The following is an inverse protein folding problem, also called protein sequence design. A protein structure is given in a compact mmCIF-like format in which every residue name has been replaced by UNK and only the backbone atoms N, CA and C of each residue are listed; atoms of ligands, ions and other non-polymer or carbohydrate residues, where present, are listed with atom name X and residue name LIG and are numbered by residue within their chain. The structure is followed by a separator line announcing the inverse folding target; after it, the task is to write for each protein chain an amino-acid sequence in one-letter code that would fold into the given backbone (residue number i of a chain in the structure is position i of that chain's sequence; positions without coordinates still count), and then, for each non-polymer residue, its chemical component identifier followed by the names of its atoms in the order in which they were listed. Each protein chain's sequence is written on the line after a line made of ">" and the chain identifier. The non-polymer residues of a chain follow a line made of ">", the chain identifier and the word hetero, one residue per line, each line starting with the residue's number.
data_IF_035982713788
#
_entry.id   IF_035982713788
#
_cell.length_a   1.000
_cell.length_b   1.000
_cell.length_c   1.000
_cell.angle_alpha   90.00
_cell.angle_beta   90.00
_cell.angle_gamma   90.00
#
_symmetry.space_group_name_H-M   'P 1'
#
loop_
_entity.id
_entity.type
_entity.pdbx_description
1 polymer ?
#
# COMPACT_ATOMS: atom_id res chain seq x y z
N UNK A 1 -2.19 -4.45 -5.48
CA UNK A 1 -1.41 -3.78 -4.65
C UNK A 1 -2.10 -4.19 -3.27
N UNK A 2 -1.43 -4.24 -2.24
CA UNK A 2 -1.88 -3.51 -0.94
C UNK A 2 -1.37 -3.09 0.20
N UNK A 3 -1.69 -1.46 0.85
CA UNK A 3 -1.32 -1.15 1.73
C UNK A 3 -0.50 -1.72 2.90
N UNK A 4 0.69 -1.01 2.97
CA UNK A 4 1.77 -1.98 4.27
C UNK A 4 1.10 -1.34 5.76
N UNK A 5 0.27 -1.36 6.52
CA UNK A 5 0.26 -0.19 7.45
C UNK A 5 1.18 -0.19 8.61
N UNK A 6 2.38 -1.30 8.04
CA UNK A 6 3.21 -1.46 9.17
C UNK A 6 4.57 -0.37 9.30
N UNK A 7 4.17 0.26 8.16
CA UNK A 7 4.99 1.63 7.61
C UNK A 7 4.30 3.22 7.51
N UNK A 8 3.46 3.39 8.01
CA UNK A 8 2.33 4.93 8.49
C UNK A 8 3.75 5.26 9.90
N UNK A 9 4.94 6.07 9.17
CA UNK A 9 5.50 6.58 10.42
C UNK A 9 4.53 7.56 11.17
N UNK A 10 4.54 7.65 12.10
CA UNK A 10 3.61 8.40 13.70
C UNK A 10 4.55 8.87 14.20
N UNK A 11 6.15 8.93 14.31
CA UNK A 11 7.20 9.39 15.29
C UNK A 11 7.74 10.13 14.66
N UNK A 12 7.54 11.72 15.13
CA UNK A 12 8.51 12.77 15.28
C UNK A 12 7.70 13.77 14.91
N UNK A 13 6.57 14.32 14.72
CA UNK A 13 5.61 15.91 14.33
C UNK A 13 4.83 15.59 15.48
N UNK A 14 5.61 16.52 16.38
CA UNK A 14 4.97 17.58 17.49
C UNK A 14 4.09 18.66 16.40
N UNK A 15 2.76 18.45 16.82
CA UNK A 15 1.98 20.06 15.79
C UNK A 15 1.93 21.13 16.62
N UNK A 16 2.95 21.27 17.39
CA UNK A 16 2.98 22.65 18.03
C UNK A 16 4.51 23.45 17.86
N UNK A 17 5.50 22.76 17.40
CA UNK A 17 6.79 22.96 17.05
C UNK A 17 7.08 23.78 15.47
N UNK A 18 6.18 24.05 14.44
CA UNK A 18 6.36 24.80 13.42
C UNK A 18 5.33 25.65 13.64
N UNK A 19 5.02 26.74 13.96
CA UNK A 19 4.14 27.84 13.30
C UNK A 19 5.21 28.74 12.35
N UNK A 20 5.26 28.54 11.60
CA UNK A 20 5.42 29.54 10.18
C UNK A 20 4.25 30.24 10.48
N UNK A 21 4.77 31.44 10.13
CA UNK A 21 3.02 32.39 10.03
C UNK A 21 1.88 32.09 9.39
N UNK A 22 0.58 32.12 10.16
CA UNK A 22 -0.35 32.61 9.73
C UNK A 22 -1.19 32.01 8.51
N UNK A 23 -1.26 30.29 8.57
CA UNK A 23 -2.31 29.46 8.52
C UNK A 23 -1.45 28.31 8.25
N UNK A 24 -1.62 27.46 9.35
CA UNK A 24 -1.64 26.11 9.84
C UNK A 24 -2.76 24.68 8.61
N UNK A 25 -1.95 24.31 7.70
CA UNK A 25 -2.46 23.39 7.57
C UNK A 25 -2.85 22.15 8.11
N UNK A 26 -4.32 22.64 9.04
CA UNK A 26 -5.19 21.24 9.52
C UNK A 26 -4.79 20.04 9.01
N UNK A 27 -4.59 18.83 9.48
CA UNK A 27 -4.35 17.56 9.09
C UNK A 27 -5.99 17.19 8.64
N UNK A 28 -6.00 16.73 7.27
CA UNK A 28 -7.15 16.62 6.62
C UNK A 28 -7.19 17.58 5.22
N UNK A 29 -6.74 18.87 5.02
CA UNK A 29 -6.48 19.64 3.96
C UNK A 29 -6.16 19.14 2.82
N UNK A 30 -7.01 18.78 1.86
CA UNK A 30 -6.07 18.06 0.58
C UNK A 30 -6.07 19.35 -0.50
N UNK A 31 -4.76 20.05 -1.26
CA UNK A 31 -4.84 20.95 -1.85
C UNK A 31 -4.81 20.31 -3.29
N UNK A 32 -5.69 19.38 -3.68
CA UNK A 32 -5.56 18.90 -4.62
C UNK A 32 -7.14 18.24 -4.96
N UNK A 33 -8.11 18.70 -4.31
CA UNK A 33 -9.79 18.73 -3.91
C UNK A 33 -10.35 17.25 -3.87
N UNK A 34 -9.08 16.25 -2.55
CA UNK A 34 -9.10 15.50 -2.78
C UNK A 34 -9.22 14.35 -4.20
N UNK A 35 -8.49 14.37 -4.97
CA UNK A 35 -8.10 13.61 -6.15
C UNK A 35 -7.65 12.64 -6.24
N UNK A 36 -8.29 11.32 -6.57
CA UNK A 36 -7.64 9.66 -5.81
C UNK A 36 -6.44 9.79 -7.09
N UNK A 37 -5.57 8.76 -6.33
CA UNK A 37 -4.57 8.42 -7.30
C UNK A 37 -5.36 7.59 -8.48
N UNK A 38 -4.22 7.34 -9.60
CA UNK A 38 -4.85 6.75 -10.70
C UNK A 38 -3.84 6.16 -11.08
N UNK A 39 -3.58 4.50 -11.14
CA UNK A 39 -3.10 3.37 -11.97
C UNK A 39 -3.34 3.24 -12.86
N UNK A 40 -2.60 3.08 -14.10
CA UNK A 40 -3.02 2.85 -15.68
C UNK A 40 -1.95 1.59 -15.72
N UNK A 41 -2.53 0.46 -16.18
CA UNK A 41 -1.90 -0.82 -16.74
C UNK A 41 -1.65 -0.62 -18.35
N UNK A 42 -0.99 -0.70 -18.72
CA UNK A 42 -0.65 -1.10 -20.54
C UNK A 42 -0.91 -2.14 -20.68
N UNK A 43 -1.86 -2.39 -21.44
CA UNK A 43 -1.79 -4.46 -22.40
C UNK A 43 -1.96 -3.54 -23.74
N UNK A 44 -1.08 -4.05 -24.59
CA UNK A 44 -1.41 -3.85 -26.33
C UNK A 44 -1.31 -2.52 -26.33
N UNK A 45 -0.56 -1.50 -25.72
CA UNK A 45 -0.52 0.07 -26.36
C UNK A 45 -1.96 0.50 -25.85
N UNK A 46 -2.89 -0.24 -25.26
CA UNK A 46 -3.58 0.35 -24.84
C UNK A 46 -3.26 0.83 -22.93
N UNK A 47 -3.80 1.87 -21.95
CA UNK A 47 -4.02 2.05 -20.93
C UNK A 47 -5.46 2.14 -20.16
N UNK A 48 -5.48 0.52 -19.35
CA UNK A 48 -6.66 0.92 -18.57
C UNK A 48 -6.52 1.08 -17.25
N UNK A 49 -7.51 1.70 -16.69
CA UNK A 49 -8.19 2.35 -15.36
C UNK A 49 -7.87 1.25 -14.74
N UNK A 50 -6.84 1.16 -13.66
CA UNK A 50 -6.76 -0.22 -12.25
C UNK A 50 -6.69 0.25 -11.02
N UNK A 51 -6.82 1.17 -11.09
CA UNK A 51 -7.42 1.97 -9.72
C UNK A 51 -8.06 1.16 -8.56
N UNK A 52 -9.14 1.29 -8.73
CA UNK A 52 -9.83 0.32 -7.81
C UNK A 52 -9.71 -0.58 -7.45
N UNK A 53 -8.79 -1.67 -8.50
CA UNK A 53 -8.56 -2.90 -8.16
C UNK A 53 -7.10 -3.44 -7.58
N UNK A 54 -6.69 -2.20 -8.17
CA UNK A 54 -5.26 -2.60 -7.47
C UNK A 54 -4.73 -1.91 -6.14
N UNK A 55 -5.90 -1.44 -5.14
CA UNK A 55 -5.78 -0.88 -3.74
C UNK A 55 -5.36 0.34 -4.07
N UNK A 56 -4.78 1.35 -5.09
CA UNK A 56 -4.03 2.38 -5.15
C UNK A 56 -4.97 3.40 -5.11
N UNK A 57 -6.23 3.33 -5.57
CA UNK A 57 -7.58 4.50 -5.41
C UNK A 57 -7.70 4.81 -3.83
N UNK A 58 -6.68 5.65 -3.59
CA UNK A 58 -6.80 6.58 -2.26
C UNK A 58 -7.33 7.97 -2.21
N UNK A 59 -7.63 8.78 -1.23
CA UNK A 59 -8.23 9.75 -1.54
C UNK A 59 -7.28 10.79 -0.77
N UNK A 60 -5.73 10.21 -0.27
CA UNK A 60 -4.19 11.31 -0.11
C UNK A 60 -3.75 12.09 -1.04
N UNK A 61 -3.42 12.96 -0.55
CA UNK A 61 -2.85 14.27 -1.53
C UNK A 61 -1.43 13.46 -1.67
N UNK A 62 -1.55 12.84 -2.87
CA UNK A 62 -0.13 12.14 -3.51
C UNK A 62 0.64 13.68 -3.85
N UNK A 63 2.07 13.83 -3.61
CA UNK A 63 3.53 14.67 -3.92
C UNK A 63 4.26 13.90 -4.26
N UNK A 64 4.31 13.11 -3.97
CA UNK A 64 5.76 12.06 -4.32
C UNK A 64 5.81 10.41 -4.44
N UNK A 65 6.21 10.18 -5.12
CA UNK A 65 5.74 8.94 -5.35
C UNK A 65 7.42 8.11 -5.83
N UNK A 66 7.47 6.83 -5.39
CA UNK A 66 8.78 6.22 -5.82
C UNK A 66 8.35 3.94 -5.67
N UNK A 67 9.27 3.51 -7.08
CA UNK A 67 9.05 2.48 -7.38
C UNK A 67 10.22 1.87 -6.69
N UNK A 68 10.37 0.56 -5.74
CA UNK A 68 10.90 -0.41 -5.09
C UNK A 68 10.58 -1.61 -5.13
N UNK A 69 11.15 -2.52 -4.62
CA UNK A 69 11.12 -3.84 -4.05
C UNK A 69 11.57 -4.19 -2.54
N UNK A 70 10.63 -3.83 -2.15
CA UNK A 70 11.22 -3.37 -0.52
C UNK A 70 11.91 -4.83 0.41
N UNK A 71 10.92 -6.00 -0.12
CA UNK A 71 11.11 -7.22 0.52
C UNK A 71 11.65 -8.03 -0.32
N UNK A 72 12.35 -7.24 -1.30
CA UNK A 72 12.63 -8.27 -2.18
C UNK A 72 12.00 -9.66 -2.85
N UNK A 73 10.87 -9.84 -2.75
CA UNK A 73 10.42 -10.83 -3.17
C UNK A 73 10.52 -11.06 -5.05
N UNK A 74 10.97 -9.87 -6.08
CA UNK A 74 11.14 -9.66 -6.60
C UNK A 74 10.14 -9.20 -7.55
N UNK A 75 8.61 -8.03 -7.00
CA UNK A 75 7.64 -7.82 -7.25
C UNK A 75 7.70 -5.89 -6.99
N UNK A 76 8.00 -5.55 -8.21
CA UNK A 76 7.63 -3.41 -7.66
C UNK A 76 7.03 -3.57 -6.75
N UNK A 77 7.12 -3.20 -5.60
CA UNK A 77 6.33 -2.06 -4.88
C UNK A 77 6.15 -0.60 -5.14
N UNK A 78 5.29 -0.34 -4.80
CA UNK A 78 5.18 1.65 -4.51
C UNK A 78 4.84 1.96 -3.05
N UNK A 79 5.77 3.38 -3.36
CA UNK A 79 5.75 4.70 -2.10
C UNK A 79 5.36 5.55 -2.40
N UNK A 80 4.29 5.95 -1.97
CA UNK A 80 3.38 7.63 -1.83
C UNK A 80 4.03 8.14 -0.67
N UNK A 81 4.32 9.26 -0.86
CA UNK A 81 4.41 10.40 0.22
C UNK A 81 2.89 11.78 0.06
N UNK A 82 2.66 11.98 0.83
CA UNK A 82 0.58 13.12 0.70
C UNK A 82 1.45 14.41 1.73
N UNK A 83 0.40 14.62 0.85
CA UNK A 83 0.71 15.99 2.11
C UNK A 83 -0.17 16.18 3.32
N UNK A 84 -1.05 15.37 3.31
CA UNK A 84 -2.08 14.79 4.39
C UNK A 84 -1.98 13.40 5.15
N UNK A 85 -2.83 13.00 5.71
CA UNK A 85 -2.39 11.47 6.54
C UNK A 85 -2.90 10.76 5.98
N UNK A 86 -2.72 9.37 5.31
CA UNK A 86 -1.48 9.29 6.26
C UNK A 86 -0.27 9.59 5.45
N UNK A 87 0.96 10.51 5.77
CA UNK A 87 2.11 11.20 5.35
C UNK A 87 2.84 9.99 4.34
N UNK A 88 2.94 9.06 4.93
CA UNK A 88 3.83 7.47 3.90
C UNK A 88 2.59 6.64 3.61
N UNK A 89 2.53 6.11 2.44
CA UNK A 89 1.89 4.60 2.34
C UNK A 89 2.85 3.90 1.43
N UNK A 90 3.14 2.85 1.50
CA UNK A 90 3.58 1.92 1.37
C UNK A 90 2.93 0.73 0.33
N UNK A 91 2.71 0.45 -0.93
CA UNK A 91 2.18 -0.34 -1.65
C UNK A 91 2.34 -1.71 -2.01
N UNK A 92 2.30 -2.70 -1.08
CA UNK A 92 3.08 -3.89 -1.73
C UNK A 92 2.25 -4.77 -2.74
N UNK A 93 3.18 -5.55 -3.41
CA UNK A 93 2.65 -5.61 -4.86
C UNK A 93 2.05 -7.57 -4.55
N UNK A 94 1.66 -8.10 -4.71
CA UNK A 94 0.98 -9.28 -3.96
C UNK A 94 0.93 -10.52 -5.33
N UNK A 95 1.36 -9.89 -6.77
CA UNK A 95 1.21 -10.94 -7.82
C UNK A 95 1.69 -12.25 -7.41
N UNK A 96 3.07 -12.39 -6.66
CA UNK A 96 3.50 -13.40 -6.18
C UNK A 96 2.67 -14.68 -5.69
N UNK A 97 1.93 -13.76 -5.12
CA UNK A 97 0.64 -15.31 -4.41
C UNK A 97 -0.22 -15.65 -4.81
N UNK A 98 -0.51 -15.33 -6.23
CA UNK A 98 -0.69 -16.14 -7.25
C UNK A 98 -0.60 -17.18 -8.29
N UNK A 99 0.52 -17.61 -7.37
CA UNK A 99 0.84 -19.22 -7.66
C UNK A 99 1.77 -19.04 -9.18
N UNK A 100 1.61 -17.79 -9.60
CA UNK A 100 2.65 -17.68 -11.35
C UNK A 100 3.73 -17.72 -11.44
N UNK A 101 4.10 -18.37 -11.99
CA UNK A 101 6.21 -18.54 -12.51
C UNK A 101 6.24 -16.92 -12.90
N UNK A 102 7.19 -16.48 -12.10
CA UNK A 102 7.13 -15.05 -12.51
C UNK A 102 8.81 -15.01 -11.62
N UNK A 103 9.94 -14.53 -12.69
CA UNK A 103 11.16 -14.24 -12.34
C UNK A 103 11.61 -12.96 -12.29
N UNK A 104 12.57 -12.82 -11.88
CA UNK A 104 12.99 -10.83 -12.22
C UNK A 104 14.44 -10.90 -11.60
N UNK A 105 15.37 -10.12 -12.35
CA UNK A 105 16.74 -10.09 -12.35
C UNK A 105 16.93 -8.38 -11.75
N UNK A 106 17.28 -7.90 -10.73
CA UNK A 106 18.04 -7.11 -9.76
C UNK A 106 19.37 -6.20 -10.83
N UNK A 107 19.51 -5.54 -11.05
CA UNK A 107 20.57 -4.78 -11.45
C UNK A 107 21.00 -3.91 -11.05
N UNK A 108 22.24 -3.37 -10.71
CA UNK A 108 23.05 -2.17 -10.19
C UNK A 108 24.09 -1.53 -10.72
N UNK A 109 24.85 -0.27 -10.94
CA UNK A 109 25.70 0.28 -11.92
C UNK A 109 27.02 1.11 -11.50
N UNK A 110 27.70 0.77 -11.43
CA UNK A 110 29.38 1.35 -10.97
C UNK A 110 29.90 2.26 -12.05
N UNK A 111 29.63 2.80 -12.91
CA UNK A 111 30.20 3.49 -13.66
C UNK A 111 31.70 4.11 -13.43
N UNK A 112 32.34 4.44 -14.38
CA UNK A 112 34.16 4.34 -13.94
C UNK A 112 34.52 5.66 -13.86
N UNK A 113 33.76 6.34 -13.68
CA UNK A 113 33.92 7.96 -13.37
C UNK A 113 33.76 7.85 -12.20
N UNK A 114 35.06 8.06 -10.97
CA UNK A 114 35.71 8.27 -9.61
C UNK A 114 36.22 9.53 -8.89
N UNK A 115 35.73 10.68 -10.03
CA UNK A 115 36.30 11.91 -9.71
C UNK A 115 35.08 13.28 -10.30
N UNK A 116 35.05 13.97 -9.26
CA UNK A 116 34.20 14.86 -8.98
C UNK A 116 34.20 15.96 -10.48
N UNK A 117 35.15 15.50 -11.50
CA UNK A 117 35.03 16.21 -12.88
C UNK A 117 35.03 15.58 -13.94
N UNK A 118 34.22 16.29 -15.14
CA UNK A 118 33.46 15.01 -16.12
C UNK A 118 34.81 14.14 -17.27
N UNK A 119 34.48 13.38 -17.26
CA UNK A 119 35.36 12.50 -17.66
C UNK A 119 35.00 12.01 -19.39
N UNK A 120 35.84 12.07 -20.72
CA UNK A 120 35.68 11.76 -21.72
C UNK A 120 35.96 10.37 -21.96
N UNK A 121 36.11 9.59 -20.97
CA UNK A 121 35.98 7.93 -21.18
C UNK A 121 35.06 7.02 -20.04
N UNK A 122 34.77 8.13 -19.17
CA UNK A 122 34.08 6.97 -18.71
C UNK A 122 32.80 7.61 -17.80
N UNK A 123 31.29 6.76 -17.84
CA UNK A 123 30.19 7.38 -17.51
C UNK A 123 30.34 7.74 -16.30
N UNK A 124 29.34 8.57 -15.79
CA UNK A 124 29.30 9.32 -14.17
C UNK A 124 29.33 7.67 -13.01
N UNK A 125 29.76 7.99 -11.99
CA UNK A 125 30.26 7.15 -10.74
C UNK A 125 29.00 6.09 -10.71
N UNK A 126 28.08 6.72 -10.83
CA UNK A 126 26.49 6.02 -10.25
C UNK A 126 26.17 5.46 -11.81
N UNK A 127 26.27 5.43 -12.76
CA UNK A 127 26.21 4.88 -14.00
C UNK A 127 25.26 5.10 -14.54
N UNK A 128 24.34 6.39 -14.33
CA UNK A 128 23.03 6.77 -15.06
C UNK A 128 22.88 7.17 -15.95
N UNK A 129 21.79 6.54 -16.83
CA UNK A 129 21.90 6.29 -18.82
C UNK A 129 22.52 5.13 -19.40
N UNK A 130 22.81 3.94 -18.47
CA UNK A 130 23.43 2.81 -19.14
C UNK A 130 21.95 2.38 -19.40
N UNK A 131 22.34 1.61 -20.57
CA UNK A 131 20.66 0.81 -21.28
C UNK A 131 21.11 -0.28 -21.01
N UNK A 132 20.11 -1.07 -20.89
CA UNK A 132 20.15 -2.45 -20.64
C UNK A 132 18.72 -3.22 -22.02
N UNK A 133 20.22 -4.16 -23.02
CA UNK A 133 18.78 -4.86 -23.84
C UNK A 133 18.82 -6.29 -22.34
N UNK A 134 17.73 -6.93 -22.88
CA UNK A 134 17.28 -7.93 -22.03
C UNK A 134 17.07 -9.50 -23.10
N UNK A 135 17.50 -10.04 -23.45
CA UNK A 135 17.03 -10.78 -24.43
C UNK A 135 16.80 -12.02 -23.46
N UNK A 136 15.11 -12.76 -24.42
CA UNK A 136 14.37 -13.70 -23.71
C UNK A 136 14.24 -14.25 -24.69
N UNK A 137 13.47 -15.83 -24.23
CA UNK A 137 12.70 -16.12 -25.64
C UNK A 137 11.67 -15.37 -26.25
N UNK A 138 11.58 -15.19 -27.62
CA UNK A 138 10.74 -14.51 -28.58
C UNK A 138 10.52 -13.24 -28.05
N UNK A 139 10.95 -12.37 -27.58
CA UNK A 139 11.02 -11.16 -27.15
C UNK A 139 12.53 -10.10 -26.37
N UNK A 140 12.84 -9.17 -26.88
CA UNK A 140 13.90 -8.04 -26.25
C UNK A 140 13.44 -7.11 -25.53
N UNK A 141 13.63 -6.51 -24.68
CA UNK A 141 13.58 -5.70 -23.39
C UNK A 141 14.51 -4.67 -23.62
N UNK A 142 13.83 -3.77 -23.66
CA UNK A 142 14.82 -2.35 -23.69
C UNK A 142 14.66 -1.61 -22.08
N UNK A 143 15.43 -1.62 -21.70
CA UNK A 143 15.59 -0.63 -20.04
C UNK A 143 16.87 0.70 -20.12
N UNK A 144 16.17 1.73 -19.33
CA UNK A 144 17.29 2.37 -18.96
C UNK A 144 17.47 2.85 -17.55
N UNK A 145 18.62 2.68 -16.97
CA UNK A 145 18.95 3.23 -15.37
C UNK A 145 18.93 4.84 -15.29
N UNK A 146 17.81 4.95 -14.67
CA UNK A 146 17.66 6.84 -14.18
C UNK A 146 17.52 7.10 -13.26
N UNK A 147 18.00 8.65 -13.13
CA UNK A 147 18.01 9.63 -12.28
C UNK A 147 16.88 10.68 -12.12
N UNK A 148 16.52 11.25 -10.76
CA UNK A 148 15.68 12.31 -11.33
C UNK A 148 14.10 11.81 -11.67
N UNK A 149 14.06 10.62 -11.34
CA UNK A 149 12.84 10.21 -11.98
C UNK A 149 11.60 10.36 -11.01
N UNK A 150 10.26 10.93 -11.00
CA UNK A 150 9.42 11.30 -9.99
C UNK A 150 9.34 12.70 -9.88
N UNK A 151 8.41 13.75 -9.02
CA UNK A 151 8.31 14.67 -8.37
C UNK A 151 8.81 14.51 -6.73
N UNK A 152 10.09 15.18 -6.59
CA UNK A 152 11.09 15.80 -5.70
C UNK A 152 10.91 14.00 -4.66
N UNK A 153 11.00 12.90 -5.80
CA UNK A 153 11.54 11.82 -5.56
C UNK A 153 12.52 10.69 -6.29
N UNK A 154 12.71 9.55 -5.93
CA UNK A 154 13.80 8.51 -6.73
C UNK A 154 13.41 7.52 -6.70
N UNK A 155 13.04 6.84 -7.63
CA UNK A 155 13.09 5.36 -7.92
C UNK A 155 14.28 4.69 -7.09
N UNK A 156 14.02 3.28 -6.82
CA UNK A 156 15.21 2.21 -6.46
C UNK A 156 16.52 2.21 -7.03
N UNK A 157 17.31 2.35 -6.58
CA UNK A 157 18.74 1.91 -7.07
C UNK A 157 18.75 0.77 -7.93
N UNK A 158 18.07 -0.17 -7.69
CA UNK A 158 18.56 -1.46 -8.47
C UNK A 158 17.05 -1.71 -9.52
N UNK A 159 17.26 -1.15 -10.72
CA UNK A 159 16.46 -2.07 -11.52
C UNK A 159 16.33 -3.21 -11.31
N UNK A 160 14.91 -3.44 -11.86
CA UNK A 160 14.09 -4.60 -11.71
C UNK A 160 13.76 -4.95 -13.26
N UNK A 161 14.35 -5.80 -13.86
CA UNK A 161 13.76 -6.55 -14.88
C UNK A 161 13.03 -8.20 -14.49
N UNK A 162 11.40 -7.69 -15.06
CA UNK A 162 10.52 -9.04 -14.60
C UNK A 162 10.67 -9.82 -16.31
N UNK A 163 11.01 -11.25 -15.63
CA UNK A 163 11.75 -12.44 -16.86
C UNK A 163 10.01 -13.22 -17.12
N UNK A 164 9.31 -13.06 -16.76
CA UNK A 164 8.01 -13.84 -16.77
C UNK A 164 8.40 -15.25 -16.56
N UNK A 165 8.37 -16.05 -17.45
CA UNK A 165 8.12 -17.70 -16.56
C UNK A 165 9.52 -18.24 -16.79
N UNK A 166 10.39 -17.47 -17.54
CA UNK A 166 11.93 -17.67 -18.24
C UNK A 166 13.06 -18.03 -16.95
N UNK A 167 13.21 -18.69 -16.80
CA UNK A 167 14.40 -18.69 -15.70
C UNK A 167 15.49 -18.14 -16.01
N UNK A 168 15.97 -17.47 -16.93
CA UNK A 168 17.37 -16.76 -16.66
C UNK A 168 16.86 -15.86 -18.27
N UNK A 169 17.92 -14.73 -18.19
CA UNK A 169 17.98 -13.93 -19.59
C UNK A 169 19.11 -13.43 -20.06
N UNK A 170 19.91 -12.86 -21.70
CA UNK A 170 21.03 -12.92 -21.49
C UNK A 170 21.00 -11.64 -21.48
N UNK A 171 22.04 -10.29 -21.13
CA UNK A 171 22.12 -9.10 -20.66
C UNK A 171 23.08 -8.50 -21.11
N UNK A 172 22.43 -7.26 -22.00
CA UNK A 172 24.23 -6.86 -22.57
C UNK A 172 24.09 -5.35 -22.13
N UNK A 173 24.66 -4.25 -21.63
CA UNK A 173 24.52 -3.04 -21.19
C UNK A 173 25.61 -2.04 -21.87
N UNK A 174 24.89 -0.91 -22.34
CA UNK A 174 24.93 -0.17 -23.14
C UNK A 174 25.48 1.34 -22.25
N UNK A 175 27.05 1.59 -22.07
CA UNK A 175 26.92 2.76 -20.90
C UNK A 175 27.14 3.97 -21.89
N UNK A 176 26.79 5.42 -21.14
CA UNK A 176 26.72 6.70 -21.44
C UNK A 176 27.82 6.98 -22.28
N UNK A 177 29.28 6.45 -21.75
CA UNK A 177 30.57 6.14 -22.42
C UNK A 177 30.58 5.91 -23.70
N UNK A 178 29.81 5.03 -24.53
CA UNK A 178 29.61 4.84 -25.64
C UNK A 178 30.52 2.74 -25.27
N UNK A 179 30.36 3.02 -24.41
CA UNK A 179 31.23 1.75 -23.86
C UNK A 179 30.24 0.17 -24.00
N UNK A 180 30.28 -0.69 -24.40
CA UNK A 180 29.15 -1.90 -23.86
C UNK A 180 30.28 -2.71 -23.46
N UNK A 181 29.09 -3.78 -22.82
CA UNK A 181 29.51 -4.58 -21.57
C UNK A 181 28.36 -6.01 -22.03
N UNK A 182 29.15 -6.78 -22.19
CA UNK A 182 27.80 -8.26 -22.51
C UNK A 182 28.09 -8.69 -20.93
N UNK A 183 27.26 -9.35 -20.46
CA UNK A 183 27.08 -9.86 -18.98
C UNK A 183 26.47 -11.41 -19.66
N UNK A 184 26.75 -12.06 -20.34
CA UNK A 184 25.70 -13.25 -20.55
C UNK A 184 24.25 -13.60 -20.32
N UNK A 185 24.64 -14.80 -20.09
CA UNK A 185 22.96 -15.39 -19.47
C UNK A 185 23.57 -15.40 -17.47
N UNK A 186 22.15 -14.50 -17.18
CA UNK A 186 21.90 -14.33 -15.97
C UNK A 186 21.13 -14.85 -15.11
N UNK A 187 20.46 -16.01 -14.32
CA UNK A 187 19.51 -16.66 -13.78
C UNK A 187 18.64 -15.46 -13.17
N UNK A 188 17.21 -15.89 -12.73
CA UNK A 188 16.56 -15.40 -12.41
C UNK A 188 16.64 -15.13 -10.71
N UNK A 189 16.00 -14.52 -9.77
CA UNK A 189 16.17 -14.21 -8.69
C UNK A 189 17.83 -13.76 -8.22
N UNK A 190 18.85 -13.38 -9.10
CA UNK A 190 19.85 -12.66 -9.07
C UNK A 190 19.56 -11.03 -9.02
N UNK A 191 20.90 -10.67 -8.08
CA UNK A 191 21.56 -9.52 -8.20
C UNK A 191 22.67 -9.20 -8.68
N UNK A 192 22.68 -8.42 -9.89
CA UNK A 192 24.03 -8.08 -11.17
C UNK A 192 24.27 -6.52 -10.64
N UNK A 193 25.68 -7.04 -9.71
CA UNK A 193 26.06 -5.29 -10.16
C UNK A 193 27.52 -5.02 -11.18
N UNK A 194 27.08 -4.21 -11.88
CA UNK A 194 28.20 -3.93 -13.41
C UNK A 194 28.81 -2.84 -13.11
N UNK A 195 30.10 -3.06 -13.55
CA UNK A 195 31.39 -2.40 -13.54
C UNK A 195 31.33 -1.72 -15.03
N UNK A 196 31.58 -0.46 -15.30
CA UNK A 196 32.15 0.14 -16.08
C UNK A 196 33.51 -0.26 -16.69
N UNK A 197 34.07 -0.25 -15.45
CA UNK A 197 35.67 -0.56 -15.31
C UNK A 197 35.87 -1.44 -14.69
N UNK A 198 35.96 -2.64 -15.27
CA UNK A 198 36.41 -4.23 -14.52
C UNK A 198 37.35 -4.20 -13.63
N UNK A 199 38.43 -3.16 -13.42
CA UNK A 199 39.28 -2.74 -11.97
C UNK A 199 38.64 -2.64 -10.90
N UNK A 200 37.39 -1.66 -11.06
CA UNK A 200 36.51 -1.48 -9.62
C UNK A 200 35.32 -2.60 -8.87
N UNK A 201 35.34 -3.72 -10.30
CA UNK A 201 34.70 -4.86 -9.55
C UNK A 201 35.72 -5.88 -8.76
N UNK A 202 35.41 -6.65 -7.54
CA UNK A 202 35.84 -7.35 -6.18
C UNK A 202 36.86 -8.23 -6.69
N UNK A 203 36.67 -8.66 -7.86
CA UNK A 203 37.42 -9.95 -8.68
C UNK A 203 37.74 -9.12 -10.22
N UNK A 204 37.83 -8.23 -10.21
CA UNK A 204 38.03 -8.23 -11.47
C UNK A 204 37.50 -8.10 -12.92
N UNK A 205 35.89 -9.40 -12.74
CA UNK A 205 35.27 -9.79 -13.45
C UNK A 205 34.59 -8.12 -14.60
N UNK A 206 34.36 -7.52 -13.89
CA UNK A 206 33.12 -6.27 -14.72
C UNK A 206 32.19 -6.25 -14.38
N UNK A 207 31.26 -7.58 -13.34
CA UNK A 207 30.41 -7.89 -13.08
C UNK A 207 30.58 -8.56 -11.72
N UNK A 208 29.36 -8.73 -10.73
CA UNK A 208 29.29 -9.52 -9.77
C UNK A 208 27.57 -10.26 -9.79
N UNK A 209 27.70 -11.21 -8.74
CA UNK A 209 26.23 -11.69 -8.91
C UNK A 209 26.20 -12.39 -7.60
N UNK A 210 24.69 -11.93 -7.06
CA UNK A 210 24.32 -12.64 -6.00
C UNK A 210 23.08 -12.82 -5.36
N UNK A 211 22.73 -13.75 -4.47
CA UNK A 211 21.13 -13.81 -4.24
C UNK A 211 20.05 -11.96 -4.25
N UNK A 212 19.21 -12.09 -5.44
CA UNK A 212 18.42 -10.66 -4.93
C UNK A 212 17.26 -11.58 -3.89
N UNK A 213 16.58 -12.71 -4.79
CA UNK A 213 15.47 -13.09 -4.30
C UNK A 213 15.27 -13.57 -2.76
N UNK A 214 14.76 -12.74 -1.43
CA UNK A 214 13.95 -13.29 -0.24
C UNK A 214 13.01 -13.96 -0.77
N UNK A 215 12.72 -15.62 -0.97
CA UNK A 215 12.03 -16.35 -1.37
C UNK A 215 10.99 -15.83 0.10
N UNK A 216 9.73 -15.21 -0.12
CA UNK A 216 9.10 -14.74 0.40
C UNK A 216 8.62 -16.12 1.60
N UNK A 217 8.84 -16.16 2.79
CA UNK A 217 8.71 -17.01 3.73
C UNK A 217 7.31 -17.40 3.53
N UNK A 218 7.01 -18.74 3.14
CA UNK A 218 5.91 -19.31 2.97
C UNK A 218 5.15 -19.48 4.51
N UNK A 219 4.28 -18.42 4.63
CA UNK A 219 3.27 -18.73 5.51
C UNK A 219 2.38 -19.47 4.64
N UNK A 220 2.65 -20.68 4.56
CA UNK A 220 1.53 -21.39 4.07
C UNK A 220 0.33 -21.49 4.95
N UNK A 221 -0.77 -20.58 3.42
CA UNK A 221 -1.82 -20.29 4.82
C UNK A 221 -2.32 -20.90 5.89
N UNK A 222 -2.27 -20.46 7.07
CA UNK A 222 -2.00 -21.16 7.82
C UNK A 222 -3.55 -20.98 8.30
N UNK A 223 -3.90 -22.25 7.57
CA UNK A 223 -4.93 -23.46 8.21
C UNK A 223 -3.51 -23.86 10.30
N UNK A 224 -3.32 -23.30 10.01
CA UNK A 224 -2.92 -23.38 11.57
C UNK A 224 -4.17 -22.55 12.61
N UNK A 225 -5.34 -23.57 12.63
CA UNK A 225 -6.49 -22.79 13.08
C UNK A 225 -5.82 -21.24 14.18
N UNK A 226 -5.55 -20.45 13.99
CA UNK A 226 -5.38 -19.08 15.40
C UNK A 226 -6.72 -19.85 15.94
N UNK A 227 -6.55 -20.10 17.18
CA UNK A 227 -7.37 -20.55 18.39
C UNK A 227 -7.10 -19.13 19.05
N UNK A 228 -7.69 -18.12 18.52
CA UNK A 228 -8.10 -16.78 18.97
C UNK A 228 -9.45 -17.28 19.30
N UNK A 229 -9.65 -16.88 20.78
CA UNK A 229 -11.45 -17.11 20.57
C UNK A 229 -12.29 -16.57 19.74
N UNK A 230 -13.56 -16.87 19.68
CA UNK A 230 -14.05 -16.93 18.81
C UNK A 230 -15.20 -15.15 19.31
N UNK A 231 -14.28 -14.09 19.31
CA UNK A 231 -15.36 -12.75 19.00
C UNK A 231 -16.19 -12.61 18.34
N UNK A 232 -17.29 -12.74 18.45
CA UNK A 232 -18.53 -12.19 17.99
C UNK A 232 -18.60 -11.08 18.34
N UNK A 233 -19.09 -10.26 17.54
CA UNK A 233 -20.11 -9.01 17.89
C UNK A 233 -20.93 -9.09 17.02
N UNK A 234 -22.34 -9.51 18.22
CA UNK A 234 -23.87 -9.37 17.80
C UNK A 234 -24.51 -7.77 18.34
N UNK A 235 -24.22 -6.77 17.82
CA UNK A 235 -24.98 -5.39 18.49
C UNK A 235 -25.88 -4.88 17.56
N UNK A 236 -26.82 -4.41 18.33
CA UNK A 236 -28.11 -4.07 17.29
C UNK A 236 -29.33 -5.18 16.98
N UNK A 237 -30.22 -4.55 16.65
CA UNK A 237 -30.94 -5.99 15.88
C UNK A 237 -30.91 -5.78 14.19
N UNK A 238 -30.51 -6.70 13.58
CA UNK A 238 -30.25 -6.92 12.09
C UNK A 238 -30.71 -8.47 11.34
N UNK A 239 -31.30 -8.59 10.36
CA UNK A 239 -31.50 -10.04 9.38
C UNK A 239 -30.41 -9.74 8.21
N UNK A 240 -29.67 -9.20 8.06
CA UNK A 240 -28.57 -8.57 7.36
C UNK A 240 -27.50 -9.64 7.16
N UNK A 241 -27.30 -9.86 6.18
CA UNK A 241 -25.77 -10.93 5.88
C UNK A 241 -24.80 -10.25 6.24
N UNK A 242 -24.43 -8.82 6.30
CA UNK A 242 -23.36 -8.43 7.07
C UNK A 242 -24.00 -7.61 7.58
N UNK A 243 -22.82 -7.17 8.79
CA UNK A 243 -22.98 -6.10 10.17
C UNK A 243 -21.96 -5.24 9.96
N UNK A 244 -21.84 -3.89 10.02
CA UNK A 244 -20.46 -3.16 10.06
C UNK A 244 -20.78 -2.13 11.31
N UNK A 245 -19.65 -2.17 11.90
CA UNK A 245 -20.24 -1.33 13.27
C UNK A 245 -18.78 -0.25 13.18
N UNK A 246 -18.80 0.78 13.08
CA UNK A 246 -18.15 1.66 13.41
C UNK A 246 -17.60 2.36 14.41
N UNK A 247 -16.70 2.51 15.13
CA UNK A 247 -16.34 3.55 16.44
C UNK A 247 -16.58 4.95 16.47
N UNK A 248 -17.87 5.59 17.50
CA UNK A 248 -17.55 7.13 16.76
C UNK A 248 -17.20 7.60 18.57
N UNK A 249 -17.14 8.90 18.45
CA UNK A 249 -16.94 9.41 19.76
C UNK A 249 -17.83 11.46 19.29
N UNK A 250 -18.61 11.72 20.19
CA UNK A 250 -19.84 13.17 19.84
C UNK A 250 -18.39 14.26 19.35
N UNK A 251 -16.94 13.83 19.92
CA UNK A 251 -15.74 15.14 19.38
C UNK A 251 -14.83 14.58 18.22
N UNK A 252 -15.69 13.67 17.53
CA UNK A 252 -14.48 13.17 16.43
C UNK A 252 -14.38 13.79 15.41
N UNK A 253 -13.52 14.65 14.99
CA UNK A 253 -13.96 14.95 13.44
C UNK A 253 -14.04 14.56 12.43
N UNK A 254 -12.96 13.41 12.36
CA UNK A 254 -12.43 11.94 11.78
C UNK A 254 -14.03 11.54 11.75
N UNK A 255 -14.65 11.35 12.51
CA UNK A 255 -15.72 9.82 12.76
C UNK A 255 -17.19 11.26 11.97
N UNK A 256 -16.71 12.48 12.03
CA UNK A 256 -17.70 13.55 11.11
C UNK A 256 -17.50 13.05 9.28
N UNK A 257 -16.10 13.03 9.27
CA UNK A 257 -16.03 13.21 8.30
C UNK A 257 -16.02 12.02 7.32
N UNK A 258 -16.66 11.04 7.84
CA UNK A 258 -16.99 9.33 7.32
C UNK A 258 -18.35 9.15 7.13
N UNK A 259 -19.29 10.79 7.18
CA UNK A 259 -20.66 10.17 7.40
C UNK A 259 -21.20 10.37 5.86
N UNK A 260 -21.00 11.00 4.68
CA UNK A 260 -20.69 10.69 3.64
C UNK A 260 -20.50 9.56 2.35
N UNK A 261 -19.40 8.56 3.39
CA UNK A 261 -19.35 7.23 2.98
C UNK A 261 -20.19 6.32 3.59
N UNK A 262 -20.74 6.65 4.51
CA UNK A 262 -21.59 5.85 5.28
C UNK A 262 -22.65 5.82 4.74
N UNK A 263 -23.52 6.95 4.08
CA UNK A 263 -24.37 7.41 3.34
C UNK A 263 -23.98 6.61 2.21
N UNK A 264 -23.31 6.94 1.27
CA UNK A 264 -23.11 6.20 0.05
C UNK A 264 -22.90 4.43 0.50
N UNK A 265 -22.70 3.66 1.35
CA UNK A 265 -22.60 2.41 1.89
C UNK A 265 -24.16 2.34 1.92
N UNK A 266 -24.95 2.78 2.84
CA UNK A 266 -26.86 2.62 2.63
C UNK A 266 -27.17 2.81 1.23
N UNK A 267 -26.65 3.50 0.41
CA UNK A 267 -27.35 3.37 -1.26
C UNK A 267 -27.06 2.52 -1.80
N UNK A 268 -25.68 2.16 -1.58
CA UNK A 268 -25.21 0.93 -2.19
C UNK A 268 -25.52 -0.41 -1.96
N UNK A 269 -25.99 -0.63 -0.46
CA UNK A 269 -26.56 -2.07 -0.16
C UNK A 269 -27.87 -1.91 0.14
N UNK A 270 -28.85 -3.41 0.20
CA UNK A 270 -30.08 -3.18 0.69
C UNK A 270 -29.98 -3.61 2.43
N UNK A 271 -31.31 -3.35 2.92
CA UNK A 271 -31.46 -3.82 4.20
C UNK A 271 -30.88 -4.97 4.45
N UNK A 272 -31.02 -5.98 3.82
CA UNK A 272 -30.97 -7.67 4.14
C UNK A 272 -29.46 -7.93 3.76
N UNK A 273 -28.78 -7.16 2.90
CA UNK A 273 -27.08 -7.13 2.62
C UNK A 273 -26.42 -6.48 3.74
N UNK A 274 -26.74 -5.63 4.02
CA UNK A 274 -25.72 -4.49 5.03
C UNK A 274 -26.35 -3.85 5.98
N UNK A 275 -26.25 -4.25 7.43
CA UNK A 275 -26.42 -3.42 8.72
C UNK A 275 -25.51 -2.26 9.07
N UNK A 276 -25.69 -0.77 8.85
CA UNK A 276 -24.93 0.24 9.41
C UNK A 276 -25.06 0.31 10.99
N UNK A 277 -24.19 0.04 11.87
CA UNK A 277 -23.86 0.49 13.25
C UNK A 277 -23.00 1.76 13.48
N UNK A 278 -23.47 2.59 14.51
CA UNK A 278 -22.49 3.30 15.40
C UNK A 278 -22.13 3.00 16.77
N UNK A 279 -20.79 2.90 17.31
CA UNK A 279 -20.64 2.65 18.74
C UNK A 279 -19.85 3.32 19.50
N UNK A 280 -20.86 4.50 20.17
CA UNK A 280 -19.46 5.29 20.66
C UNK A 280 -19.56 4.73 22.13
N UNK A 281 -17.84 5.19 21.90
CA UNK A 281 -17.12 4.44 22.58
C UNK A 281 -16.24 5.73 23.85
N UNK A 282 -16.91 6.96 24.15
CA UNK A 282 -15.99 7.77 24.78
C UNK A 282 -17.35 7.91 26.17
N UNK A 283 -16.52 7.48 27.25
CA UNK A 283 -17.60 7.21 28.12
C UNK A 283 -18.27 8.82 28.71
N UNK A 284 -17.94 10.14 28.12
CA UNK A 284 -18.44 11.21 28.60
C UNK A 284 -19.62 11.60 27.57
N UNK A 285 -19.60 10.89 26.62
CA UNK A 285 -20.42 11.04 25.86
C UNK A 285 -21.93 10.41 26.27
N UNK A 286 -22.56 11.21 26.81
CA UNK A 286 -24.37 11.34 27.43
C UNK A 286 -25.45 10.95 26.87
N UNK A 287 -25.82 10.26 26.76
CA UNK A 287 -27.25 10.37 25.75
C UNK A 287 -28.06 10.98 25.35
N UNK A 288 -27.95 12.16 26.01
CA UNK A 288 -28.31 14.05 25.61
C UNK A 288 -27.28 14.57 24.47
N UNK A 289 -26.03 14.13 24.65
CA UNK A 289 -24.90 14.61 23.74
C UNK A 289 -25.46 13.72 22.18
N UNK A 290 -25.33 12.28 22.67
CA UNK A 290 -25.87 11.60 21.05
C UNK A 290 -26.89 11.85 20.29
N UNK A 291 -27.83 11.79 21.70
CA UNK A 291 -29.53 12.58 20.45
C UNK A 291 -28.96 13.61 19.89
N UNK A 292 -28.33 15.02 20.28
CA UNK A 292 -27.78 15.78 19.70
C UNK A 292 -27.54 15.57 18.67
N UNK A 293 -26.15 15.20 18.41
CA UNK A 293 -25.39 14.49 17.38
C UNK A 293 -26.09 14.01 16.10
N UNK A 294 -27.03 12.81 16.40
CA UNK A 294 -28.22 12.54 16.17
C UNK A 294 -28.84 13.41 14.94
N UNK A 295 -29.50 14.32 16.15
CA UNK A 295 -30.53 15.69 14.89
C UNK A 295 -29.37 16.29 13.93
N UNK A 296 -28.34 16.78 14.97
CA UNK A 296 -27.60 17.82 13.95
C UNK A 296 -26.91 17.13 12.73
N UNK A 297 -26.34 15.83 12.44
CA UNK A 297 -25.52 14.98 11.77
C UNK A 297 -26.61 14.01 10.47
N UNK A 298 -27.65 13.53 11.26
CA UNK A 298 -28.49 12.78 10.70
C UNK A 298 -28.00 11.60 9.95
N UNK A 299 -26.87 10.29 10.76
CA UNK A 299 -26.25 9.80 10.09
C UNK A 299 -26.78 8.84 9.44
N UNK A 300 -26.48 8.02 8.51
CA UNK A 300 -27.51 6.82 7.74
C UNK A 300 -26.75 5.31 8.35
N UNK A 301 -26.57 5.26 9.80
CA UNK A 301 -26.23 4.45 10.52
C UNK A 301 -27.23 4.52 11.61
N UNK A 302 -27.37 3.43 12.47
CA UNK A 302 -28.25 3.26 13.96
C UNK A 302 -27.50 3.53 14.58
N UNK A 303 -27.39 4.56 15.49
CA UNK A 303 -26.28 4.48 17.01
C UNK A 303 -26.86 3.58 17.90
N UNK A 304 -25.74 2.78 18.51
CA UNK A 304 -26.62 1.98 19.51
C UNK A 304 -26.43 2.85 21.28
N UNK A 305 -27.48 3.52 21.49
CA UNK A 305 -27.73 4.28 22.65
C UNK A 305 -27.83 3.69 24.05
N UNK A 306 -28.14 2.59 24.02
CA UNK A 306 -27.90 1.79 24.92
C UNK A 306 -27.03 0.83 25.17
N UNK A 307 -26.10 0.71 24.68
CA UNK A 307 -24.80 -0.02 24.40
C UNK A 307 -24.35 -0.08 26.14
N UNK A 308 -23.85 -1.49 26.06
CA UNK A 308 -23.52 -1.28 27.52
C UNK A 308 -21.84 -1.35 27.82
N UNK A 309 -21.43 -0.55 28.86
CA UNK A 309 -19.77 -0.71 29.00
C UNK A 309 -18.78 -2.04 28.82
N UNK A 310 -19.53 -3.03 29.10
CA UNK A 310 -18.94 -4.42 28.69
C UNK A 310 -18.61 -4.47 27.14
N UNK A 311 -19.88 -4.41 25.98
CA UNK A 311 -20.00 -4.48 24.98
C UNK A 311 -19.33 -3.31 24.39
N UNK A 312 -18.68 -1.87 24.59
CA UNK A 312 -17.53 -1.14 23.96
C UNK A 312 -16.56 -1.74 24.81
N UNK A 313 -16.37 -2.22 25.37
CA UNK A 313 -15.00 -3.17 25.50
C UNK A 313 -14.36 -4.30 25.08
N UNK A 314 -15.80 -5.01 24.69
CA UNK A 314 -15.27 -6.48 23.62
C UNK A 314 -15.36 -5.28 22.43
N UNK A 315 -15.78 -4.95 21.92
CA UNK A 315 -15.49 -4.13 20.67
C UNK A 315 -13.81 -3.25 20.15
N UNK A 316 -13.82 -2.20 21.75
CA UNK A 316 -12.59 -2.28 21.54
C UNK A 316 -10.94 -3.08 21.98
N UNK A 317 -11.11 -3.97 22.69
CA UNK A 317 -10.33 -5.37 22.82
C UNK A 317 -10.54 -6.44 21.50
N UNK A 318 -11.56 -6.32 20.55
CA UNK A 318 -11.60 -7.32 19.07
C UNK A 318 -10.74 -5.91 17.74
N UNK A 319 -11.07 -5.18 18.14
CA UNK A 319 -10.34 -3.76 17.45
C UNK A 319 -8.81 -3.98 17.91
N UNK A 320 -8.01 -3.59 19.08
CA UNK A 320 -7.17 -3.69 19.71
C UNK A 320 -6.58 -5.22 18.98
N UNK A 321 -7.31 -6.48 19.47
CA UNK A 321 -6.53 -7.70 19.01
C UNK A 321 -6.57 -7.95 17.19
N UNK A 322 -7.19 -7.07 16.63
CA UNK A 322 -6.91 -7.29 15.39
C UNK A 322 -6.05 -6.65 14.29
N UNK A 323 -6.31 -4.78 14.59
CA UNK A 323 -5.36 -3.61 14.25
C UNK A 323 -4.31 -3.80 14.92
N UNK A 324 -4.59 -4.17 16.29
CA UNK A 324 -3.28 -3.64 17.38
C UNK A 324 -3.37 -2.21 17.64
N UNK A 325 -4.02 -1.58 17.75
CA UNK A 325 -4.02 0.14 18.27
C UNK A 325 -5.43 -0.02 18.18
N UNK A 326 -5.88 1.08 19.19
CA UNK A 326 -7.22 1.51 18.96
C UNK A 326 -7.56 2.79 18.69
N UNK A 327 -8.13 2.87 17.35
CA UNK A 327 -8.45 3.93 16.69
C UNK A 327 -9.52 4.72 16.62
N UNK A 328 -9.70 5.34 16.35
CA UNK A 328 -11.65 6.51 16.43
C UNK A 328 -11.32 7.56 15.02
N UNK A 329 -12.37 6.67 14.00
CA UNK A 329 -13.15 5.65 13.88
C UNK A 329 -12.46 4.18 13.06
N UNK A 330 -13.07 3.22 14.12
CA UNK A 330 -12.49 2.20 13.14
C UNK A 330 -13.73 1.46 13.42
N UNK A 331 -13.73 0.27 12.16
CA UNK A 331 -14.47 -0.96 11.86
C UNK A 331 -14.88 -2.01 12.07
N UNK A 332 -15.31 -2.27 12.28
CA UNK A 332 -15.96 -4.47 12.50
C UNK A 332 -16.87 -4.76 11.40
N UNK A 333 -16.70 -5.32 10.67
CA UNK A 333 -17.48 -6.18 9.67
C UNK A 333 -17.96 -7.90 10.68
N UNK A 334 -19.24 -8.17 10.95
CA UNK A 334 -19.37 -9.53 10.96
C UNK A 334 -20.50 -9.66 9.90
N UNK A 335 -20.37 -11.11 10.73
CA UNK A 335 -21.75 -12.11 10.02
C UNK A 335 -22.77 -12.16 10.29
N UNK A 336 -23.62 -12.73 10.19
CA UNK A 336 -25.28 -12.72 10.82
C UNK A 336 -25.25 -13.13 12.11
N UNK A 337 -24.56 -14.59 12.21
CA UNK A 337 -23.90 -14.84 13.72
C UNK A 337 -23.21 -14.08 14.40
N UNK A 338 -22.63 -13.00 14.22
CA UNK A 338 -21.68 -11.89 14.39
C UNK A 338 -20.44 -12.20 14.66
N UNK A 339 -20.06 -12.97 13.84
CA UNK A 339 -18.13 -13.75 13.96
C UNK A 339 -18.14 -12.61 13.04
N UNK A 340 -16.90 -12.30 13.50
CA UNK A 340 -15.84 -11.29 13.06
C UNK A 340 -15.21 -11.54 11.85
N UNK A 341 -15.66 -10.72 10.70
CA UNK A 341 -15.09 -11.00 8.64
C UNK A 341 -14.00 -10.38 8.66
N UNK A 342 -13.84 -8.78 9.36
CA UNK A 342 -12.79 -7.84 8.99
C UNK A 342 -12.82 -7.23 9.77
N UNK A 343 -11.61 -6.35 9.96
CA UNK A 343 -11.75 -5.15 11.39
C UNK A 343 -10.87 -3.99 9.76
N UNK A 344 -11.07 -2.48 10.33
CA UNK A 344 -10.64 -1.71 9.52
C UNK A 344 -10.22 -0.23 9.93
N UNK A 345 -9.31 0.22 9.92
CA UNK A 345 -9.40 1.98 10.00
C UNK A 345 -10.27 2.63 9.39
N UNK A 346 -11.31 3.33 9.81
CA UNK A 346 -12.42 4.19 9.04
C UNK A 346 -13.08 3.04 8.63
N UNK A 347 -14.35 3.41 7.79
CA UNK A 347 -14.99 2.86 7.20
C UNK A 347 -14.81 1.90 5.64
N UNK A 348 -15.18 1.15 5.65
CA UNK A 348 -14.09 0.06 4.70
C UNK A 348 -14.93 0.93 3.24
N UNK A 349 -14.22 -0.28 2.29
CA UNK A 349 -14.69 0.56 1.03
C UNK A 349 -16.06 -0.46 0.45
N UNK A 350 -16.44 -0.23 -0.51
CA UNK A 350 -17.73 -0.98 -1.57
C UNK A 350 -16.97 -2.33 -2.06
N UNK A 351 -15.85 -2.49 -2.45
CA UNK A 351 -15.12 -3.44 -2.92
C UNK A 351 -14.88 -4.45 -2.02
N UNK A 352 -14.78 -3.77 -0.49
CA UNK A 352 -14.25 -4.26 0.55
C UNK A 352 -15.71 -5.54 0.74
N UNK A 353 -16.82 -4.98 1.08
CA UNK A 353 -18.36 -5.16 1.79
C UNK A 353 -18.59 -6.27 0.74
N UNK A 354 -18.51 -6.12 -0.95
CA UNK A 354 -19.19 -6.80 -2.02
C UNK A 354 -18.18 -8.01 -1.96
N UNK A 355 -17.07 -8.12 -1.95
CA UNK A 355 -16.12 -9.32 -1.76
C UNK A 355 -16.31 -9.98 -0.44
N UNK A 356 -16.75 -9.42 1.13
CA UNK A 356 -17.35 -10.22 2.21
C UNK A 356 -18.73 -10.70 1.85
N UNK A 357 -19.42 -10.10 0.84
CA UNK A 357 -20.87 -10.91 0.64
C UNK A 357 -20.63 -12.23 -0.48
N UNK A 358 -19.46 -11.62 -1.42
CA UNK A 358 -19.42 -12.77 -2.50
C UNK A 358 -19.11 -14.05 -2.14
N UNK A 359 -17.99 -14.15 -1.12
CA UNK A 359 -17.29 -15.21 -0.13
C UNK A 359 -18.36 -16.30 0.44
N UNK A 360 -19.91 -16.10 1.01
CA UNK A 360 -20.68 -17.09 1.56
C UNK A 360 -21.81 -17.06 0.82
N UNK A 361 -21.56 -17.08 -0.83
CA UNK A 361 -22.30 -18.00 -1.94
C UNK A 361 -21.72 -18.98 -2.38
#
# INVERSE_FOLDING_TARGET
>A
MRHDDSFDFREGFDPNRTRLGGSGFESGISLSGHERNHLFANGEGRFLDVSGVSGLDHPADGRAAAWLDYDRDGWLDFAVVNANAPMLQLFRNRMGDLERPAGAIGLRFVGGNQQPTPSADWSSRDGYGAKIEVTLPGRTLYREYRAGEGFAAQNSDTLLVGLGPHPDATLRIRWPSGREQDLGRVAAGSLVTAYENPADAPDGAGATATAYRIPAERTAPGRAPIRMGASRIDLGESRAALRLYTTMATWCETCRSELPRIAELREAFGPEELALFAVPVDPDDSRAKLESYLTQHRPAYEMLLEIGPADVAEVKATLLRRLRRDPLPASIVTDREGRVLSASLGVPSLSTLRRLLSDRG
#
